data_IF_531549594392
#
_entry.id   IF_531549594392
#
_cell.length_a   1.000
_cell.length_b   1.000
_cell.length_c   1.000
_cell.angle_alpha   90.00
_cell.angle_beta   90.00
_cell.angle_gamma   90.00
#
_symmetry.space_group_name_H-M   'P 1'
#
loop_
_entity.id
_entity.type
_entity.pdbx_description
1 polymer ?
#
# COMPACT_ATOMS: atom_id res chain seq x y z
N UNK A 1 35.85 -38.10 -32.38
CA UNK A 1 35.54 -37.24 -31.18
C UNK A 1 34.51 -36.52 -31.58
N UNK A 2 33.55 -36.55 -30.82
CA UNK A 2 31.94 -35.42 -31.00
C UNK A 2 32.19 -34.27 -30.84
N UNK A 3 32.08 -33.46 -31.34
CA UNK A 3 32.16 -32.05 -30.94
C UNK A 3 30.33 -31.26 -30.83
N UNK A 4 30.37 -31.30 -29.10
CA UNK A 4 28.71 -30.91 -28.64
C UNK A 4 28.69 -29.34 -28.38
N UNK A 5 28.64 -28.51 -30.09
CA UNK A 5 28.10 -27.65 -30.44
C UNK A 5 26.41 -26.97 -29.52
N UNK A 6 26.73 -26.77 -28.18
CA UNK A 6 25.63 -25.96 -27.47
C UNK A 6 25.50 -24.84 -28.34
N UNK A 7 24.63 -24.75 -28.99
CA UNK A 7 23.89 -23.23 -29.65
C UNK A 7 22.61 -23.01 -29.05
N UNK A 8 22.25 -23.52 -28.66
CA UNK A 8 20.66 -23.90 -27.96
C UNK A 8 20.44 -23.95 -26.42
N UNK A 9 21.48 -23.65 -25.51
CA UNK A 9 21.53 -23.99 -24.14
C UNK A 9 21.90 -22.09 -23.77
N UNK A 10 22.20 -21.40 -24.88
CA UNK A 10 22.13 -19.68 -24.23
C UNK A 10 21.43 -19.14 -23.94
N UNK A 11 20.79 -18.67 -23.26
CA UNK A 11 20.06 -17.83 -22.97
C UNK A 11 20.30 -16.46 -23.44
N UNK A 12 19.15 -15.54 -24.30
CA UNK A 12 19.61 -14.21 -24.81
C UNK A 12 19.39 -13.11 -23.25
N UNK A 13 20.22 -12.60 -22.57
CA UNK A 13 20.39 -12.03 -21.83
C UNK A 13 19.36 -11.22 -21.81
N UNK A 14 19.39 -10.15 -22.41
CA UNK A 14 18.68 -9.24 -23.15
C UNK A 14 17.21 -9.52 -22.70
N UNK A 15 16.40 -10.71 -23.40
CA UNK A 15 15.32 -11.07 -23.53
C UNK A 15 14.77 -11.39 -21.87
N UNK A 16 15.76 -12.33 -21.44
CA UNK A 16 15.50 -12.88 -20.10
C UNK A 16 15.33 -11.64 -19.13
N UNK A 17 16.33 -10.72 -19.13
CA UNK A 17 16.14 -9.22 -17.77
C UNK A 17 14.74 -9.15 -18.60
N UNK A 18 14.85 -8.24 -19.79
CA UNK A 18 13.18 -7.77 -20.17
C UNK A 18 11.80 -8.70 -19.76
N UNK A 19 12.05 -9.82 -19.51
CA UNK A 19 10.72 -10.99 -19.49
C UNK A 19 10.68 -11.14 -17.41
N UNK A 20 11.91 -10.60 -16.79
CA UNK A 20 12.08 -10.66 -15.65
C UNK A 20 11.53 -9.52 -15.17
N UNK A 21 12.04 -8.04 -16.15
CA UNK A 21 11.21 -6.40 -15.33
C UNK A 21 9.71 -6.41 -15.72
N UNK A 22 9.58 -7.29 -17.13
CA UNK A 22 7.82 -7.34 -17.08
C UNK A 22 7.13 -7.92 -15.73
N UNK A 23 7.92 -8.98 -15.86
CA UNK A 23 6.89 -9.97 -14.57
C UNK A 23 7.02 -9.16 -12.83
N UNK A 24 7.72 -8.41 -12.75
CA UNK A 24 8.26 -7.56 -11.40
C UNK A 24 7.37 -6.63 -11.52
N UNK A 25 7.26 -5.51 -12.30
CA UNK A 25 6.50 -4.69 -12.89
C UNK A 25 4.91 -4.90 -12.64
N UNK A 26 4.35 -5.94 -13.24
CA UNK A 26 3.18 -6.24 -13.04
C UNK A 26 2.84 -7.51 -11.84
N UNK A 27 3.74 -8.13 -11.21
CA UNK A 27 3.30 -8.71 -9.97
C UNK A 27 3.87 -7.76 -8.70
N UNK A 28 4.40 -7.11 -8.86
CA UNK A 28 4.65 -5.72 -7.76
C UNK A 28 3.22 -4.74 -7.94
N UNK A 29 3.01 -4.44 -8.94
CA UNK A 29 1.26 -3.50 -9.28
C UNK A 29 0.40 -4.53 -8.66
N UNK A 30 -0.16 -5.53 -9.14
CA UNK A 30 -1.32 -6.80 -8.03
C UNK A 30 -0.43 -6.76 -7.00
N UNK A 31 0.49 -7.10 -6.29
CA UNK A 31 0.57 -6.89 -4.69
C UNK A 31 0.02 -6.03 -3.96
N UNK A 32 0.80 -4.37 -4.29
CA UNK A 32 -0.12 -3.09 -4.50
C UNK A 32 -1.44 -3.06 -4.65
N UNK A 33 -2.21 -3.37 -5.25
CA UNK A 33 -3.23 -3.34 -5.83
C UNK A 33 -4.28 -4.00 -4.65
N UNK A 34 -3.58 -5.02 -4.60
CA UNK A 34 -4.03 -6.30 -3.67
C UNK A 34 -4.65 -5.45 -2.24
N UNK A 35 -3.55 -4.38 -1.71
CA UNK A 35 -3.17 -4.16 -0.15
C UNK A 35 -3.99 -3.34 -0.35
N UNK A 36 -3.48 -2.57 -1.31
CA UNK A 36 -4.66 -1.05 -1.44
C UNK A 36 -6.28 -1.38 -1.04
N UNK A 37 -6.66 -2.54 -1.84
CA UNK A 37 -7.98 -3.02 -1.25
C UNK A 37 -8.38 -3.26 -0.19
N UNK A 38 -7.41 -4.21 0.07
CA UNK A 38 -7.59 -4.98 1.76
C UNK A 38 -7.89 -3.11 2.90
N UNK A 39 -6.71 -2.70 3.01
CA UNK A 39 -6.93 -1.36 3.68
C UNK A 39 -8.30 -0.73 3.41
N UNK A 40 -8.67 -0.85 1.82
CA UNK A 40 -9.67 0.20 1.71
C UNK A 40 -11.12 -0.59 2.07
N UNK A 41 -11.26 -1.71 2.47
CA UNK A 41 -12.01 -2.56 3.03
C UNK A 41 -12.25 -2.77 4.13
N UNK A 42 -10.80 -2.54 4.88
CA UNK A 42 -11.24 -2.70 6.20
C UNK A 42 -11.76 -1.17 7.03
N UNK A 43 -11.88 -0.05 6.21
CA UNK A 43 -12.17 1.16 6.49
C UNK A 43 -13.57 1.27 6.15
N UNK A 44 -14.68 1.15 7.27
CA UNK A 44 -16.03 1.26 7.25
C UNK A 44 -16.72 2.45 7.42
N UNK A 45 -17.71 2.47 6.91
CA UNK A 45 -18.26 3.90 6.70
C UNK A 45 -19.09 3.61 8.69
N UNK A 46 -19.35 4.89 9.62
CA UNK A 46 -19.74 4.55 11.10
C UNK A 46 -20.27 5.66 11.32
N UNK A 47 -21.09 5.75 12.40
CA UNK A 47 -20.96 7.09 12.70
C UNK A 47 -19.94 7.48 13.97
N UNK A 48 -19.65 6.58 15.09
CA UNK A 48 -18.88 6.47 15.87
C UNK A 48 -17.42 6.15 15.42
N UNK A 49 -16.36 6.66 16.31
CA UNK A 49 -14.67 6.48 16.12
C UNK A 49 -14.90 4.52 16.57
N UNK A 50 -13.75 4.05 15.55
CA UNK A 50 -13.34 2.59 16.56
C UNK A 50 -12.80 2.35 17.77
N UNK A 51 -13.00 1.01 17.79
CA UNK A 51 -11.83 0.94 18.79
C UNK A 51 -10.22 1.22 18.66
N UNK A 52 -9.96 1.08 19.60
CA UNK A 52 -8.10 1.21 19.34
C UNK A 52 -7.81 -0.33 18.65
N UNK A 53 -6.63 -0.12 18.01
CA UNK A 53 -5.97 -1.18 17.39
C UNK A 53 -7.12 -2.25 15.87
N UNK A 54 -8.30 -1.21 16.09
CA UNK A 54 -9.34 -1.61 15.31
C UNK A 54 -9.43 -0.70 13.64
N UNK A 55 -9.30 -0.71 12.58
CA UNK A 55 -9.29 -0.23 11.36
C UNK A 55 -10.43 1.19 11.57
N UNK A 56 -9.96 2.11 11.42
CA UNK A 56 -10.40 3.61 11.39
C UNK A 56 -12.37 3.64 10.52
N UNK A 57 -13.07 4.37 11.26
CA UNK A 57 -14.50 4.28 10.64
C UNK A 57 -13.93 5.62 9.21
N UNK A 58 -14.75 5.76 8.47
CA UNK A 58 -14.99 6.49 7.79
C UNK A 58 -16.32 7.57 7.70
N UNK A 59 -15.73 8.87 7.93
CA UNK A 59 -16.81 9.50 8.31
C UNK A 59 -16.97 10.22 6.59
N UNK A 60 -15.86 11.05 6.29
CA UNK A 60 -16.18 12.15 5.04
C UNK A 60 -15.49 10.78 3.81
N UNK A 61 -14.67 9.68 3.89
CA UNK A 61 -14.39 8.74 2.87
C UNK A 61 -13.25 9.39 2.38
N UNK A 62 -12.57 10.33 2.67
CA UNK A 62 -11.48 11.03 2.22
C UNK A 62 -10.29 9.91 2.32
N UNK A 63 -9.89 9.29 3.25
CA UNK A 63 -8.89 8.84 4.02
C UNK A 63 -8.81 7.21 2.69
N UNK A 64 -10.12 6.75 2.55
CA UNK A 64 -10.12 5.26 1.95
C UNK A 64 -10.12 5.38 0.62
N UNK A 65 -10.22 6.85 -0.19
CA UNK A 65 -10.32 7.51 -1.35
C UNK A 65 -8.68 7.62 -1.83
N UNK A 66 -8.12 8.04 -0.64
CA UNK A 66 -6.85 8.57 -0.98
C UNK A 66 -5.52 7.48 -0.31
N UNK A 67 -5.90 6.29 -0.57
CA UNK A 67 -4.71 5.07 -0.28
C UNK A 67 -4.68 4.74 -1.87
N UNK A 68 -3.49 4.84 -2.44
CA UNK A 68 -2.62 4.76 -3.49
C UNK A 68 -1.52 4.04 -3.37
N UNK A 69 -0.89 3.62 -4.72
CA UNK A 69 -0.22 2.54 -4.57
C UNK A 69 0.78 2.97 -5.87
N UNK A 70 2.52 2.82 -5.73
CA UNK A 70 3.15 3.19 -7.38
C UNK A 70 4.59 2.20 -6.95
N UNK A 71 5.06 1.98 -8.33
CA UNK A 71 5.99 1.00 -8.08
C UNK A 71 6.93 2.14 -8.37
N UNK A 72 8.20 1.60 -7.88
CA UNK A 72 9.32 2.44 -7.57
C UNK A 72 10.48 1.52 -8.48
N UNK A 73 10.69 2.18 -9.65
CA UNK A 73 11.71 0.90 -10.85
C UNK A 73 13.55 1.51 -10.22
N UNK A 74 13.77 2.40 -9.56
CA UNK A 74 15.10 2.47 -8.78
C UNK A 74 14.99 1.59 -7.66
N UNK A 75 14.30 1.04 -7.00
CA UNK A 75 14.46 0.13 -5.28
C UNK A 75 13.51 -1.12 -5.73
N UNK A 76 12.79 -1.69 -6.73
CA UNK A 76 12.21 -2.66 -6.82
C UNK A 76 11.10 -2.72 -6.08
N UNK A 77 10.57 -1.75 -5.74
CA UNK A 77 9.43 -1.83 -5.02
C UNK A 77 8.23 -1.46 -5.13
N UNK A 78 7.23 -1.40 -4.12
CA UNK A 78 5.98 -0.86 -4.24
C UNK A 78 5.59 -0.23 -3.40
N UNK A 79 5.66 0.99 -2.91
CA UNK A 79 4.91 2.06 -1.83
C UNK A 79 3.59 1.50 -1.94
N UNK A 80 3.17 1.66 -1.13
CA UNK A 80 1.07 1.92 -0.76
C UNK A 80 0.93 2.97 0.46
N UNK A 81 0.10 3.83 0.42
CA UNK A 81 0.11 4.70 1.48
C UNK A 81 -1.32 5.46 1.02
N UNK A 82 -1.76 6.38 2.43
CA UNK A 82 -2.55 7.62 2.38
C UNK A 82 -1.71 8.35 1.56
N UNK A 83 -1.95 9.18 0.36
CA UNK A 83 -1.53 10.73 -0.23
C UNK A 83 -2.42 11.80 0.36
N UNK A 84 -1.37 12.67 0.67
CA UNK A 84 -1.47 14.05 1.32
C UNK A 84 -3.26 14.61 0.44
N UNK A 85 -4.01 15.00 1.44
CA UNK A 85 -4.92 15.98 1.29
C UNK A 85 -4.51 17.07 0.84
N UNK A 86 -5.24 18.01 -0.02
CA UNK A 86 -5.14 19.57 -0.25
C UNK A 86 -5.21 20.65 1.57
N UNK A 87 -5.38 19.96 2.40
CA UNK A 87 -5.74 20.38 3.46
C UNK A 87 -4.64 19.37 4.34
N UNK A 88 -3.46 19.86 4.76
CA UNK A 88 -2.23 19.40 5.73
C UNK A 88 -3.13 18.71 7.02
N UNK A 89 -2.61 17.64 7.19
CA UNK A 89 -3.20 17.06 8.46
C UNK A 89 -2.72 15.20 8.63
N UNK A 90 -2.29 15.74 10.12
CA UNK A 90 -1.30 14.16 10.62
C UNK A 90 -2.07 13.23 10.84
N UNK A 91 -3.35 13.29 10.84
CA UNK A 91 -4.77 12.28 10.82
C UNK A 91 -4.37 10.72 9.81
N UNK A 92 -3.76 10.62 8.74
CA UNK A 92 -3.11 8.94 8.22
C UNK A 92 -2.18 8.70 9.32
N UNK A 93 -1.07 9.02 9.15
CA UNK A 93 0.18 8.71 10.56
C UNK A 93 -0.38 8.66 11.44
N UNK A 94 -0.75 9.70 12.11
CA UNK A 94 -1.56 9.41 14.12
C UNK A 94 -2.46 7.84 13.80
N UNK A 95 -3.19 7.57 12.75
CA UNK A 95 -4.08 7.01 12.75
C UNK A 95 -3.32 5.43 12.54
N UNK A 96 -2.09 5.29 12.00
CA UNK A 96 -1.66 3.69 11.76
C UNK A 96 -0.92 3.59 12.70
N UNK A 97 -0.29 4.90 13.80
CA UNK A 97 1.07 4.69 14.63
C UNK A 97 0.37 5.32 15.69
N UNK A 98 -0.54 6.23 16.18
CA UNK A 98 -1.03 6.74 16.90
C UNK A 98 -0.46 7.89 17.61
N UNK A 99 -0.49 8.85 18.31
CA UNK A 99 0.49 9.59 19.07
C UNK A 99 -0.44 11.35 18.86
N UNK A 100 -0.16 11.96 19.40
CA UNK A 100 -0.72 13.07 19.84
C UNK A 100 -0.59 14.58 18.62
N UNK A 101 -1.85 14.52 18.17
CA UNK A 101 -2.38 15.43 17.48
C UNK A 101 -3.35 16.72 17.83
N UNK A 102 -3.33 17.77 17.21
CA UNK A 102 -3.68 19.66 17.25
C UNK A 102 -5.12 19.15 16.34
N UNK A 103 -6.69 19.12 16.99
CA UNK A 103 -7.56 19.05 16.49
C UNK A 103 -7.98 20.14 16.28
N UNK A 104 -8.64 20.68 14.92
CA UNK A 104 -8.99 22.07 14.72
C UNK A 104 -10.60 21.89 14.65
N UNK A 105 -11.27 22.51 16.00
CA UNK A 105 -12.78 22.66 15.78
C UNK A 105 -13.43 23.90 15.57
N UNK A 106 -14.12 24.32 14.63
CA UNK A 106 -14.85 25.84 14.47
C UNK A 106 -15.87 25.36 15.76
N UNK A 107 -16.26 26.13 16.45
CA UNK A 107 -16.93 26.18 17.31
C UNK A 107 -17.64 28.48 17.34
N UNK A 108 -19.13 28.38 17.16
CA UNK A 108 -19.67 29.66 17.13
C UNK A 108 -18.15 30.74 16.53
N UNK A 109 -18.02 30.68 15.22
CA UNK A 109 -17.60 31.55 14.54
C UNK A 109 -15.88 31.05 14.36
N UNK A 110 -15.17 30.88 15.85
CA UNK A 110 -13.91 30.76 16.50
C UNK A 110 -13.24 29.21 16.18
N UNK A 111 -12.06 29.37 16.12
CA UNK A 111 -11.18 27.79 15.63
C UNK A 111 -10.61 27.86 16.56
N UNK A 112 -11.17 26.61 17.40
CA UNK A 112 -10.56 26.07 18.70
C UNK A 112 -9.87 25.03 18.54
N UNK A 113 -8.31 25.36 19.06
CA UNK A 113 -7.37 24.10 18.88
C UNK A 113 -6.83 23.26 19.98
N UNK A 114 -7.15 22.01 19.79
CA UNK A 114 -7.37 21.04 21.02
C UNK A 114 -5.86 20.41 20.95
N UNK A 115 -4.93 19.92 21.64
CA UNK A 115 -4.47 18.92 21.74
C UNK A 115 -4.84 17.88 22.48
N UNK A 116 -5.37 16.28 21.86
CA UNK A 116 -5.00 15.55 22.12
C UNK A 116 -4.43 14.23 21.74
N UNK A 117 -4.46 13.37 22.37
CA UNK A 117 -3.97 11.55 22.04
C UNK A 117 -4.31 10.79 21.35
N UNK A 118 -4.29 10.48 20.74
CA UNK A 118 -5.05 9.44 19.70
C UNK A 118 -4.23 8.12 19.50
N UNK A 119 -4.81 6.97 20.35
CA UNK A 119 -4.29 5.63 20.20
C UNK A 119 -4.21 5.17 18.31
N UNK A 120 -3.31 4.22 18.31
CA UNK A 120 -3.29 3.73 16.87
C UNK A 120 -4.57 2.75 16.21
N UNK A 121 -4.66 2.88 15.66
CA UNK A 121 -5.80 2.44 14.71
C UNK A 121 -5.47 1.93 13.35
N UNK A 122 -4.50 1.13 13.29
CA UNK A 122 -3.72 0.68 11.84
C UNK A 122 -4.68 0.42 10.82
N UNK A 123 -4.52 0.53 10.07
CA UNK A 123 -5.36 -0.06 8.89
C UNK A 123 -4.45 -0.36 7.48
N UNK A 124 -3.39 0.25 7.23
CA UNK A 124 -1.94 -0.47 6.23
C UNK A 124 -1.06 -1.48 6.72
N UNK A 125 -0.73 -1.67 7.82
CA UNK A 125 0.15 -2.65 8.52
C UNK A 125 -0.95 -4.25 8.28
N UNK A 126 -2.30 -4.30 8.84
CA UNK A 126 -2.77 -5.46 8.96
C UNK A 126 -3.42 -5.59 7.68
N UNK A 127 -3.28 -4.71 6.71
CA UNK A 127 -3.29 -5.00 5.50
C UNK A 127 -2.55 -5.84 4.19
N UNK A 128 -1.52 -5.30 5.12
CA UNK A 128 -0.13 -6.12 4.31
C UNK A 128 -0.41 -7.90 5.13
N UNK A 129 -0.58 -7.66 6.27
CA UNK A 129 -0.08 -9.29 6.69
C UNK A 129 -1.35 -9.96 6.35
N UNK A 130 -2.10 -9.73 5.87
CA UNK A 130 -3.43 -9.98 5.43
C UNK A 130 -3.42 -11.14 3.94
N UNK A 131 -3.04 -10.06 3.65
CA UNK A 131 -2.30 -10.49 1.71
C UNK A 131 -0.81 -11.21 1.86
N UNK A 132 -0.29 -10.70 2.53
CA UNK A 132 1.29 -11.47 2.86
C UNK A 132 1.49 -13.04 1.88
N UNK A 133 0.84 -13.57 2.70
CA UNK A 133 0.55 -15.12 2.18
C UNK A 133 0.33 -15.34 0.56
N UNK A 134 -0.36 -14.61 -0.34
CA UNK A 134 -0.81 -14.35 -1.51
C UNK A 134 0.48 -13.79 -2.27
N UNK A 135 1.65 -13.32 -1.87
CA UNK A 135 2.24 -12.40 -2.42
C UNK A 135 3.48 -13.18 -3.12
N UNK A 136 3.60 -14.73 -2.51
CA UNK A 136 4.63 -15.11 -3.22
C UNK A 136 3.86 -15.34 -4.20
N UNK A 137 2.55 -16.73 -4.30
CA UNK A 137 1.89 -16.78 -5.52
C UNK A 137 2.26 -16.21 -6.59
N UNK A 138 1.75 -15.03 -6.34
CA UNK A 138 2.03 -13.68 -7.56
C UNK A 138 3.15 -14.12 -8.47
N UNK A 139 4.17 -14.47 -7.89
CA UNK A 139 5.87 -14.58 -8.80
C UNK A 139 5.83 -15.76 -9.65
N UNK A 140 4.81 -17.02 -8.76
CA UNK A 140 4.75 -18.35 -9.52
C UNK A 140 4.26 -18.09 -10.91
N UNK A 141 5.08 -18.64 -11.91
CA UNK A 141 4.65 -18.33 -13.45
C UNK A 141 4.95 -17.17 -14.18
N UNK A 142 5.17 -16.43 -13.51
CA UNK A 142 5.03 -14.40 -13.74
C UNK A 142 6.53 -14.48 -15.23
N UNK A 143 7.20 -14.95 -14.78
CA UNK A 143 8.46 -14.70 -15.67
C UNK A 143 8.07 -15.79 -17.02
N UNK A 144 7.78 -15.16 -18.42
CA UNK A 144 7.66 -16.29 -19.49
C UNK A 144 9.03 -15.74 -20.02
N UNK A 145 9.28 -16.98 -21.29
CA UNK A 145 9.60 -16.29 -22.20
C UNK A 145 8.60 -15.76 -23.48
N UNK A 146 8.90 -15.13 -23.92
CA UNK A 146 7.93 -14.49 -25.08
C UNK A 146 8.20 -15.58 -26.35
#
# INVERSE_FOLDING_TARGET
>A
MIDMRIKQLFFDRAKVIHAVEKARRAVLSKAGAFIRTAARSSIRRRKGPSQPGKPPSSHTGLLKKFIYFGYEPTSDSVVIGPVRLNKPGAAPSVLEHGGKTVIRKRRRGRIVRRRVSIEARPYMAPALEKERPKLPKLWAGSVRGG
#
